data_IF_444880295464
#
_entry.id   IF_444880295464
#
_cell.length_a   1.000
_cell.length_b   1.000
_cell.length_c   1.000
_cell.angle_alpha   90.00
_cell.angle_beta   90.00
_cell.angle_gamma   90.00
#
_symmetry.space_group_name_H-M   'P 1'
#
loop_
_entity.id
_entity.type
_entity.pdbx_description
1 polymer ?
#
# COMPACT_ATOMS: atom_id res chain seq x y z
N UNK A 1 -0.25 -5.19 26.47
CA UNK A 1 -1.17 -4.39 25.60
C UNK A 1 -1.55 -4.30 23.94
N UNK A 2 -2.27 -4.29 23.38
CA UNK A 2 -3.01 -4.12 21.73
C UNK A 2 -2.97 -2.39 21.86
N UNK A 3 -2.10 -1.88 20.81
CA UNK A 3 -2.51 -0.78 20.52
C UNK A 3 -3.60 -0.32 19.66
N UNK A 4 -4.58 -0.19 20.11
CA UNK A 4 -5.68 0.14 19.23
C UNK A 4 -5.40 1.14 17.84
N UNK A 5 -5.51 0.19 16.53
CA UNK A 5 -5.22 1.39 15.26
C UNK A 5 -6.25 2.21 15.19
N UNK A 6 -6.05 3.56 14.67
CA UNK A 6 -6.66 4.66 14.56
C UNK A 6 -6.29 4.77 13.57
N UNK A 7 -7.50 5.33 12.55
CA UNK A 7 -7.21 5.61 11.41
C UNK A 7 -7.03 7.41 11.52
N UNK A 8 -8.02 7.76 12.44
CA UNK A 8 -7.90 9.80 12.42
C UNK A 8 -6.41 10.24 13.18
N UNK A 9 -5.40 9.33 13.23
CA UNK A 9 -4.06 9.60 14.11
C UNK A 9 -3.21 10.92 12.75
N UNK A 10 -3.25 11.88 13.49
CA UNK A 10 -2.38 12.96 12.57
C UNK A 10 -1.11 12.69 12.20
N UNK A 11 -0.94 12.30 10.79
CA UNK A 11 0.10 11.75 9.81
C UNK A 11 -0.79 11.02 9.12
N UNK A 12 -1.51 10.14 9.41
CA UNK A 12 -2.13 9.04 8.52
C UNK A 12 -2.80 10.04 7.02
N UNK A 13 -3.12 11.36 7.24
CA UNK A 13 -3.77 12.22 6.13
C UNK A 13 -2.90 12.01 4.94
N UNK A 14 -1.69 12.28 5.17
CA UNK A 14 -0.48 11.93 4.12
C UNK A 14 -0.24 10.38 3.63
N UNK A 15 -1.24 9.36 4.23
CA UNK A 15 -1.08 8.15 3.60
C UNK A 15 -2.30 7.73 2.83
N UNK A 16 -2.82 8.64 2.43
CA UNK A 16 -4.19 8.21 1.64
C UNK A 16 -4.01 7.34 0.32
N UNK A 17 -2.79 7.78 -0.33
CA UNK A 17 -2.48 7.15 -1.36
C UNK A 17 -1.43 5.48 -0.76
N UNK A 18 -1.62 4.87 0.02
CA UNK A 18 -1.16 3.76 0.29
C UNK A 18 -1.79 2.52 0.61
N UNK A 19 -1.64 1.61 0.53
CA UNK A 19 -2.81 0.09 1.07
C UNK A 19 -2.09 -0.45 1.78
N UNK A 20 -2.23 -1.00 3.16
CA UNK A 20 -1.83 -2.14 3.62
C UNK A 20 -2.80 -3.41 3.70
N UNK A 21 -1.87 -4.13 3.33
CA UNK A 21 -1.83 -6.05 3.31
C UNK A 21 -1.79 -6.25 4.60
N UNK A 22 -2.53 -7.05 5.31
CA UNK A 22 -2.30 -7.42 6.85
C UNK A 22 -2.12 -9.12 6.54
N UNK A 23 -1.26 -9.74 5.98
CA UNK A 23 -1.87 -11.57 5.95
C UNK A 23 -1.24 -12.81 7.19
N UNK A 24 -2.56 -13.27 7.69
CA UNK A 24 -1.82 -14.16 9.13
C UNK A 24 -1.22 -14.92 8.22
N UNK A 25 0.11 -15.34 8.92
CA UNK A 25 1.02 -16.38 8.68
C UNK A 25 1.19 -17.78 9.90
N UNK A 26 0.79 -18.72 9.41
CA UNK A 26 0.86 -19.34 10.47
C UNK A 26 1.84 -20.73 10.14
N UNK A 27 3.23 -20.79 10.47
CA UNK A 27 4.71 -21.95 10.22
C UNK A 27 4.00 -23.27 10.63
N UNK A 28 4.36 -23.94 10.22
CA UNK A 28 4.38 -25.40 10.59
C UNK A 28 5.30 -25.48 11.97
N UNK A 29 5.22 -26.66 12.13
CA UNK A 29 5.54 -27.03 13.51
C UNK A 29 6.93 -27.06 13.64
N UNK A 30 7.63 -27.57 12.02
CA UNK A 30 9.35 -27.52 11.93
C UNK A 30 10.15 -26.47 11.81
N UNK A 31 8.72 -25.76 11.36
CA UNK A 31 9.58 -23.99 11.30
C UNK A 31 9.51 -23.35 12.19
N UNK A 32 8.33 -23.59 13.05
CA UNK A 32 8.06 -23.09 14.02
C UNK A 32 9.80 -23.55 15.72
N UNK A 33 10.02 -24.51 15.58
CA UNK A 33 11.29 -25.18 16.30
C UNK A 33 12.28 -24.54 15.35
N UNK A 34 12.57 -24.89 14.36
CA UNK A 34 13.24 -23.63 13.45
C UNK A 34 14.12 -22.07 13.90
N UNK A 35 13.05 -21.22 13.84
CA UNK A 35 12.50 -20.58 14.29
C UNK A 35 13.12 -20.24 16.04
N UNK A 36 12.56 -21.18 16.91
CA UNK A 36 12.65 -21.13 18.44
C UNK A 36 14.56 -21.58 18.71
N UNK A 37 14.62 -22.50 17.82
CA UNK A 37 16.03 -23.11 17.98
C UNK A 37 17.40 -22.30 17.77
N UNK A 38 17.03 -21.06 16.39
CA UNK A 38 17.93 -19.94 16.24
C UNK A 38 17.50 -18.76 17.27
N UNK A 39 16.54 -18.42 17.79
CA UNK A 39 16.37 -17.65 19.16
C UNK A 39 17.18 -17.91 20.20
N UNK A 40 17.61 -19.35 20.00
CA UNK A 40 18.18 -19.32 21.60
C UNK A 40 17.34 -20.61 22.41
N UNK A 41 16.70 -21.59 21.55
CA UNK A 41 15.92 -22.78 21.86
C UNK A 41 14.23 -22.35 22.64
N UNK A 42 14.05 -21.72 23.61
CA UNK A 42 12.95 -21.32 24.01
C UNK A 42 12.00 -20.78 23.10
N UNK A 43 10.85 -21.97 23.58
CA UNK A 43 9.63 -22.14 23.00
C UNK A 43 8.76 -20.73 23.50
N UNK A 44 8.41 -19.50 22.86
CA UNK A 44 7.71 -18.58 22.81
C UNK A 44 6.36 -18.72 21.85
N UNK A 45 5.40 -18.81 22.44
CA UNK A 45 4.19 -18.19 21.47
C UNK A 45 3.46 -17.09 21.23
N UNK A 46 3.91 -16.97 19.65
CA UNK A 46 3.68 -15.62 18.71
C UNK A 46 2.73 -16.16 17.45
N UNK A 47 2.81 -14.64 17.23
CA UNK A 47 1.83 -14.60 15.97
C UNK A 47 2.13 -13.76 15.15
N UNK A 48 2.65 -14.45 13.92
CA UNK A 48 3.24 -14.39 12.51
C UNK A 48 2.58 -13.10 11.60
N UNK A 49 2.52 -12.25 11.38
CA UNK A 49 2.00 -11.51 10.32
C UNK A 49 2.72 -11.25 9.36
N UNK A 50 2.50 -10.99 7.89
CA UNK A 50 2.94 -10.64 6.98
C UNK A 50 2.18 -9.59 6.19
N UNK A 51 2.99 -8.25 6.35
CA UNK A 51 2.64 -7.03 6.19
C UNK A 51 3.17 -6.61 4.88
N UNK A 52 2.28 -5.99 4.09
CA UNK A 52 2.81 -5.64 2.40
C UNK A 52 2.08 -4.02 2.46
N UNK A 53 3.08 -3.47 1.48
CA UNK A 53 2.54 -2.15 1.09
C UNK A 53 2.38 -1.39 0.23
N UNK A 54 1.15 -1.13 -0.51
CA UNK A 54 1.16 -0.55 -2.14
C UNK A 54 0.84 0.51 -1.77
N UNK A 55 1.66 1.13 -2.65
CA UNK A 55 1.68 2.55 -3.67
C UNK A 55 0.27 2.68 -4.67
N UNK A 56 -0.11 3.32 -4.71
CA UNK A 56 -1.49 3.48 -5.43
C UNK A 56 -1.33 5.15 -5.92
N UNK A 57 -0.65 5.23 -7.15
CA UNK A 57 -0.52 6.26 -8.25
C UNK A 57 -1.75 6.50 -8.44
N UNK A 58 -2.71 7.75 -8.02
CA UNK A 58 -3.70 7.88 -8.80
C UNK A 58 -3.44 8.51 -10.01
N UNK A 59 -3.84 8.32 -11.58
CA UNK A 59 -3.57 9.16 -12.20
C UNK A 59 -3.73 10.99 -12.08
N UNK A 60 -3.31 11.87 -11.27
CA UNK A 60 -2.93 13.66 -11.79
C UNK A 60 -3.43 13.41 -13.02
N UNK A 61 -4.13 14.62 -13.50
CA UNK A 61 -4.29 14.43 -14.99
C UNK A 61 -3.32 15.91 -15.26
N UNK A 62 -2.14 15.64 -15.38
CA UNK A 62 -0.70 15.94 -15.24
C UNK A 62 -1.15 17.63 -15.96
N UNK A 63 -2.39 17.32 -16.99
CA UNK A 63 -2.41 18.90 -17.45
C UNK A 63 -4.02 18.82 -17.65
N UNK A 64 -4.35 20.15 -17.71
CA UNK A 64 -5.74 20.60 -18.49
C UNK A 64 -5.16 21.65 -19.52
N UNK A 65 -5.66 21.18 -20.42
CA UNK A 65 -5.73 21.83 -21.78
C UNK A 65 -6.70 23.01 -22.07
N UNK A 66 -6.07 24.28 -22.42
CA UNK A 66 -7.52 25.04 -22.78
C UNK A 66 -8.37 24.52 -23.65
N UNK A 67 -9.81 25.18 -23.86
CA UNK A 67 -11.05 24.80 -23.97
C UNK A 67 -10.53 24.97 -25.68
N UNK A 68 -10.63 24.45 -26.25
CA UNK A 68 -10.60 24.63 -28.21
C UNK A 68 -11.27 26.29 -28.73
N UNK A 69 -10.95 27.01 -28.69
CA UNK A 69 -11.75 28.30 -28.87
C UNK A 69 -11.63 28.93 -30.07
N UNK A 70 -11.21 28.37 -31.43
CA UNK A 70 -10.55 28.58 -32.37
C UNK A 70 -10.60 27.60 -33.38
N UNK A 71 -11.21 27.39 -34.61
CA UNK A 71 -10.73 26.29 -35.52
C UNK A 71 -11.12 27.16 -37.21
N UNK A 72 -9.76 26.89 -37.60
CA UNK A 72 -9.57 27.98 -38.45
C UNK A 72 -9.63 26.65 -39.84
N UNK A 73 -10.79 26.79 -40.76
CA UNK A 73 -11.13 25.62 -41.98
C UNK A 73 -10.76 26.54 -42.86
N UNK A 74 -9.44 26.01 -43.34
CA UNK A 74 -8.73 26.94 -44.29
C UNK A 74 -9.03 25.93 -45.71
N UNK A 75 -10.29 26.02 -46.21
CA UNK A 75 -11.32 25.39 -47.51
C UNK A 75 -10.47 25.45 -48.59
N UNK A 76 -9.50 25.19 -49.09
CA UNK A 76 -8.33 25.10 -50.46
C UNK A 76 -9.73 24.74 -51.22
N UNK A 77 -10.54 25.57 -51.62
CA UNK A 77 -11.13 25.38 -53.21
C UNK A 77 -9.92 25.63 -54.70
N UNK A 78 -9.46 24.70 -54.96
CA UNK A 78 -9.41 24.65 -56.85
C UNK A 78 -10.59 24.11 -57.29
#
# INVERSE_FOLDING_TARGET
DNTSYDRDLEGMEKLKNFKFNVDFFTPSFEELNYIWGTLGGKQYPSLIYKVSVLEIERNVTAKEGPVIIEVNNILKRN
#
